data_IF_896925672517
#
_entry.id   IF_896925672517
#
_cell.length_a   1.000
_cell.length_b   1.000
_cell.length_c   1.000
_cell.angle_alpha   90.00
_cell.angle_beta   90.00
_cell.angle_gamma   90.00
#
_symmetry.space_group_name_H-M   'P 1'
#
loop_
_entity.id
_entity.type
_entity.pdbx_description
1 polymer ?
#
# COMPACT_ATOMS: atom_id res chain seq x y z
N UNK A 1 -19.29 3.04 17.09
CA UNK A 1 -19.18 2.03 15.80
C UNK A 1 -17.68 2.07 14.74
N UNK A 2 -17.56 3.65 14.30
CA UNK A 2 -16.37 3.78 13.95
C UNK A 2 -14.78 3.84 14.46
N UNK A 3 -14.87 4.29 15.76
CA UNK A 3 -13.72 4.68 16.72
C UNK A 3 -13.48 3.11 16.96
N UNK A 4 -14.42 1.82 17.41
CA UNK A 4 -13.76 0.83 17.42
C UNK A 4 -13.19 -0.10 15.98
N UNK A 5 -13.58 -0.25 15.21
CA UNK A 5 -13.41 0.05 13.66
C UNK A 5 -11.70 0.46 13.48
N UNK A 6 -11.70 2.13 13.84
CA UNK A 6 -10.30 2.40 13.59
C UNK A 6 -9.38 1.51 14.49
N UNK A 7 -9.73 1.24 15.71
CA UNK A 7 -8.24 1.00 16.52
C UNK A 7 -8.52 -0.32 16.48
N UNK A 8 -9.53 -1.35 15.70
CA UNK A 8 -8.90 -2.49 15.24
C UNK A 8 -8.73 -2.47 13.90
N UNK A 9 -8.47 -1.22 13.38
CA UNK A 9 -7.54 -1.29 11.97
C UNK A 9 -5.99 -1.56 12.61
N UNK A 10 -6.09 -0.35 13.34
CA UNK A 10 -4.61 0.39 13.72
C UNK A 10 -3.54 -0.94 14.05
N UNK A 11 -4.06 -1.78 15.28
CA UNK A 11 -4.03 -2.64 15.57
C UNK A 11 -3.61 -4.13 14.50
N UNK A 12 -4.55 -4.48 13.90
CA UNK A 12 -4.24 -5.12 12.51
C UNK A 12 -3.16 -4.92 12.08
N UNK A 13 -2.36 -3.72 11.72
CA UNK A 13 -1.77 -3.36 10.79
C UNK A 13 -0.77 -3.37 11.76
N UNK A 14 -0.33 -3.00 13.47
CA UNK A 14 0.88 -3.09 14.12
C UNK A 14 0.96 -4.36 14.11
N UNK A 15 0.12 -5.65 14.19
CA UNK A 15 0.57 -6.66 14.51
C UNK A 15 1.09 -7.48 12.83
N UNK A 16 0.41 -7.13 12.05
CA UNK A 16 0.90 -7.30 10.99
C UNK A 16 2.66 -7.07 10.74
N UNK A 17 2.71 -5.70 10.48
CA UNK A 17 3.79 -5.12 10.38
C UNK A 17 5.42 -5.42 11.53
N UNK A 18 4.59 -6.38 12.80
CA UNK A 18 5.73 -6.76 13.65
C UNK A 18 6.07 -8.45 12.95
N UNK A 19 5.12 -9.01 12.71
CA UNK A 19 4.82 -10.25 11.71
C UNK A 19 5.98 -10.22 10.74
N UNK A 20 5.73 -9.14 9.62
CA UNK A 20 6.73 -9.27 8.47
C UNK A 20 7.88 -8.78 8.82
N UNK A 21 8.32 -7.93 9.54
CA UNK A 21 9.66 -7.44 10.60
C UNK A 21 10.58 -8.80 10.94
N UNK A 22 9.61 -9.37 11.42
CA UNK A 22 10.61 -10.87 12.15
C UNK A 22 10.41 -11.81 11.02
N UNK A 23 9.78 -11.75 10.09
CA UNK A 23 10.37 -12.78 9.03
C UNK A 23 11.20 -12.36 8.05
N UNK A 24 11.05 -10.87 7.56
CA UNK A 24 12.18 -10.00 6.50
C UNK A 24 12.21 -8.65 7.17
N UNK A 25 13.00 -8.53 7.87
CA UNK A 25 13.37 -6.81 8.84
C UNK A 25 13.99 -6.00 7.37
N UNK A 26 14.63 -6.55 6.71
CA UNK A 26 15.15 -5.69 6.00
C UNK A 26 14.60 -5.31 4.75
N UNK A 27 13.53 -6.02 4.40
CA UNK A 27 12.50 -5.23 3.58
C UNK A 27 11.78 -4.46 4.00
N UNK A 28 11.36 -4.16 5.21
CA UNK A 28 10.45 -3.17 5.63
C UNK A 28 11.01 -1.82 5.65
N UNK A 29 12.94 -2.38 6.48
CA UNK A 29 13.73 -1.22 6.64
C UNK A 29 13.79 -0.35 4.78
N UNK A 30 13.66 -1.45 4.17
CA UNK A 30 14.32 -0.94 2.60
C UNK A 30 13.03 -0.25 1.89
N UNK A 31 11.90 -0.46 2.51
CA UNK A 31 10.33 -0.15 1.85
C UNK A 31 10.60 1.64 2.48
N UNK A 32 11.39 1.90 3.88
CA UNK A 32 11.34 3.28 4.40
C UNK A 32 12.51 3.78 3.43
N UNK A 33 13.66 3.36 3.39
CA UNK A 33 14.37 3.71 2.60
C UNK A 33 14.19 4.19 1.06
N UNK A 34 13.17 3.66 0.88
CA UNK A 34 12.44 3.92 -0.85
C UNK A 34 11.52 4.79 0.02
N UNK A 35 11.46 5.17 0.87
CA UNK A 35 10.55 6.66 1.25
C UNK A 35 8.75 6.00 0.58
N UNK A 36 8.62 4.51 0.64
CA UNK A 36 7.52 4.34 -0.17
C UNK A 36 6.31 4.20 1.06
N UNK A 37 4.87 4.93 0.80
CA UNK A 37 3.73 5.35 1.63
C UNK A 37 2.85 3.90 1.22
N UNK A 38 2.37 3.61 2.17
CA UNK A 38 1.52 2.50 2.38
C UNK A 38 0.70 2.54 1.20
N UNK A 39 -0.17 3.97 0.37
CA UNK A 39 -0.99 3.54 -0.76
C UNK A 39 0.08 3.18 -1.74
N UNK A 40 1.47 3.72 -2.13
CA UNK A 40 2.14 3.38 -3.23
C UNK A 40 2.55 2.04 -3.55
N UNK A 41 2.57 0.95 -1.94
CA UNK A 41 3.00 -0.69 -1.20
C UNK A 41 1.51 -1.06 -1.84
N UNK A 42 0.55 -0.48 -1.45
CA UNK A 42 -0.31 -1.24 -2.07
C UNK A 42 -1.21 -0.89 -4.05
N UNK A 43 -0.40 0.09 -4.79
CA UNK A 43 -0.28 -0.06 -6.31
C UNK A 43 0.66 -1.20 -6.48
N UNK A 44 1.90 -0.97 -5.89
CA UNK A 44 2.89 -1.94 -6.66
C UNK A 44 2.17 -3.67 -6.04
N UNK A 45 1.61 -3.99 -5.04
CA UNK A 45 0.97 -5.21 -4.85
C UNK A 45 0.08 -5.52 -5.82
N UNK A 46 -1.21 -4.19 -6.38
CA UNK A 46 -2.07 -4.43 -7.27
C UNK A 46 -1.19 -4.95 -8.29
N UNK A 47 -0.73 -4.16 -9.24
CA UNK A 47 -0.07 -4.30 -10.38
C UNK A 47 0.94 -5.38 -10.69
N UNK A 48 1.44 -6.33 -9.25
CA UNK A 48 2.04 -7.39 -9.45
C UNK A 48 1.14 -8.79 -9.37
N UNK A 49 -0.22 -8.59 -9.14
CA UNK A 49 -1.14 -9.48 -9.39
C UNK A 49 -1.55 -9.46 -10.93
N UNK A 50 -1.77 -8.09 -11.45
CA UNK A 50 -2.38 -8.13 -12.43
C UNK A 50 -1.29 -7.36 -13.33
N UNK A 51 -0.33 -7.62 -14.35
CA UNK A 51 0.54 -6.84 -15.38
C UNK A 51 -0.20 -5.86 -16.06
N UNK A 52 -0.59 -5.13 -16.65
CA UNK A 52 -0.75 -4.22 -17.36
C UNK A 52 -2.25 -3.39 -16.96
N UNK A 53 -2.58 -3.36 -15.66
CA UNK A 53 -4.11 -2.78 -14.92
C UNK A 53 -4.00 -1.50 -15.81
N UNK A 54 -5.36 -0.84 -16.19
CA UNK A 54 -5.70 0.15 -16.56
C UNK A 54 -5.47 1.12 -15.53
N UNK A 55 -5.14 2.60 -15.12
CA UNK A 55 -5.67 3.54 -14.14
C UNK A 55 -7.05 3.47 -13.66
N UNK A 56 -7.71 3.58 -14.77
CA UNK A 56 -8.99 3.26 -13.71
C UNK A 56 -9.54 1.78 -12.89
N UNK A 57 -9.13 1.11 -13.49
CA UNK A 57 -9.00 -0.55 -12.78
C UNK A 57 -8.55 -0.04 -11.17
N UNK A 58 -7.35 -0.26 -11.25
CA UNK A 58 -6.29 0.15 -10.06
C UNK A 58 -7.49 1.39 -9.02
N UNK A 59 -8.11 2.18 -10.14
CA UNK A 59 -9.02 3.21 -8.68
C UNK A 59 -9.91 2.57 -8.04
N UNK A 60 -10.86 1.99 -8.74
CA UNK A 60 -11.44 1.10 -8.30
C UNK A 60 -11.17 -0.08 -7.62
N UNK A 61 -10.14 -1.09 -7.80
CA UNK A 61 -9.65 -1.95 -6.21
C UNK A 61 -9.12 -1.31 -5.29
N UNK A 62 -8.34 -0.04 -5.39
CA UNK A 62 -7.78 0.66 -4.31
C UNK A 62 -8.93 1.40 -3.73
N UNK A 63 -10.18 1.75 -3.88
CA UNK A 63 -10.93 2.54 -3.56
C UNK A 63 -10.58 3.77 -3.18
N UNK A 64 -9.62 4.46 -4.08
CA UNK A 64 -9.52 5.23 -4.68
C UNK A 64 -10.44 6.51 -5.04
N UNK A 65 -10.97 7.58 -5.06
CA UNK A 65 -10.72 8.72 -6.25
C UNK A 65 -9.55 8.75 -7.29
N UNK A 66 -10.28 8.80 -8.44
CA UNK A 66 -9.06 8.28 -9.95
C UNK A 66 -8.27 9.19 -9.71
N UNK A 67 -8.16 10.93 -9.55
CA UNK A 67 -7.24 12.28 -9.12
C UNK A 67 -6.17 11.80 -8.57
N UNK A 68 -5.69 11.07 -7.56
CA UNK A 68 -4.40 11.16 -7.19
C UNK A 68 -3.29 9.64 -7.94
N UNK A 69 -4.14 9.10 -8.59
CA UNK A 69 -3.17 7.74 -8.87
C UNK A 69 -2.29 6.96 -9.93
N UNK A 70 -2.69 8.55 -11.08
CA UNK A 70 -1.17 8.37 -12.07
C UNK A 70 -0.33 9.32 -11.34
N UNK A 71 -1.00 10.26 -10.38
CA UNK A 71 0.87 10.82 -9.41
C UNK A 71 0.94 10.33 -8.45
N UNK A 72 0.58 9.24 -8.22
CA UNK A 72 0.76 8.17 -7.62
C UNK A 72 2.21 7.10 -8.29
N UNK A 73 1.44 6.99 -9.15
CA UNK A 73 2.10 5.89 -9.95
C UNK A 73 3.35 6.75 -10.91
N UNK A 74 3.37 8.13 -11.18
CA UNK A 74 4.65 8.70 -11.75
C UNK A 74 6.03 9.19 -10.72
N UNK A 75 5.27 8.63 -8.67
CA UNK A 75 5.91 9.38 -8.52
C UNK A 75 6.78 7.51 -7.92
N UNK A 76 6.13 6.40 -8.08
CA UNK A 76 7.11 5.05 -8.31
C UNK A 76 7.65 4.29 -9.63
N UNK A 77 7.80 5.37 -10.57
CA UNK A 77 8.33 5.15 -11.90
C UNK A 77 9.88 5.81 -11.70
N UNK A 78 10.22 7.10 -10.96
CA UNK A 78 11.29 7.69 -10.93
C UNK A 78 11.97 7.43 -9.46
#
# INVERSE_FOLDING_TARGET
>A
MAVQRETLRERAFYLLSRAVARSDPGRLEAWVELGLTMTQLRVLFVLRAEDGASAGALAERLRVTPSPLPRIVDRLVR
#
